data_IF_825046412416
#
_entry.id   IF_825046412416
#
_cell.length_a   1.000
_cell.length_b   1.000
_cell.length_c   1.000
_cell.angle_alpha   90.00
_cell.angle_beta   90.00
_cell.angle_gamma   90.00
#
_symmetry.space_group_name_H-M   'P 1'
#
loop_
_entity.id
_entity.type
_entity.pdbx_description
1 polymer ?
#
# COMPACT_ATOMS: atom_id res chain seq x y z
N UNK A 1 -8.53 16.15 9.88
CA UNK A 1 -8.54 15.27 10.77
C UNK A 1 -10.39 15.53 10.96
N UNK A 2 -10.94 16.96 11.33
CA UNK A 2 -12.18 16.91 11.82
C UNK A 2 -12.94 16.28 10.76
N UNK A 3 -12.90 16.38 9.14
CA UNK A 3 -13.64 16.06 8.23
C UNK A 3 -13.70 14.18 8.09
N UNK A 4 -12.29 13.87 8.47
CA UNK A 4 -12.14 12.37 8.08
C UNK A 4 -12.26 11.47 9.08
N UNK A 5 -11.60 12.22 10.17
CA UNK A 5 -12.06 11.51 11.72
C UNK A 5 -11.18 10.30 11.53
N UNK A 6 -10.78 8.94 11.97
CA UNK A 6 -9.44 8.97 13.02
C UNK A 6 -9.18 7.75 11.66
N UNK A 7 -8.09 7.40 11.94
CA UNK A 7 -7.28 6.16 11.39
C UNK A 7 -8.35 4.50 11.33
N UNK A 8 -8.78 4.07 10.96
CA UNK A 8 -9.53 2.79 10.40
C UNK A 8 -8.86 1.87 11.63
N UNK A 9 -9.57 1.51 12.18
CA UNK A 9 -9.68 0.36 13.44
C UNK A 9 -9.15 -1.15 12.60
N UNK A 10 -10.02 -1.58 11.12
CA UNK A 10 -10.34 -2.50 10.54
C UNK A 10 -8.71 -2.99 10.41
N UNK A 11 -7.47 -2.08 9.91
CA UNK A 11 -6.58 -2.07 9.42
C UNK A 11 -5.31 -1.91 10.80
N UNK A 12 -5.44 -2.10 11.60
CA UNK A 12 -4.15 -1.57 13.09
C UNK A 12 -3.65 -2.46 12.55
N UNK A 13 -3.47 -3.16 12.24
CA UNK A 13 -2.21 -4.34 12.13
C UNK A 13 -1.34 -4.21 11.43
N UNK A 14 -1.56 -3.73 10.26
CA UNK A 14 -0.75 -4.02 8.74
C UNK A 14 -2.03 -2.82 7.68
N UNK A 15 -1.02 -1.96 7.19
CA UNK A 15 -1.65 -0.94 6.09
C UNK A 15 -3.01 0.10 6.58
N UNK A 16 -2.64 0.44 8.13
CA UNK A 16 -3.54 1.47 8.39
C UNK A 16 -3.47 2.96 7.74
N UNK A 17 -2.29 3.21 7.24
CA UNK A 17 -2.13 4.35 6.48
C UNK A 17 -2.48 4.48 5.27
N UNK A 18 -2.26 3.58 4.83
CA UNK A 18 -2.93 3.11 3.36
C UNK A 18 -4.88 3.46 2.87
N UNK A 19 -5.29 2.84 4.46
CA UNK A 19 -6.67 3.07 4.53
C UNK A 19 -6.78 4.53 4.77
N UNK A 20 -6.13 4.97 5.52
CA UNK A 20 -6.76 6.30 6.17
C UNK A 20 -6.28 7.78 4.55
N UNK A 21 -5.49 7.01 3.68
CA UNK A 21 -4.96 7.99 2.28
C UNK A 21 -6.43 8.02 1.41
N UNK A 22 -7.36 6.91 1.58
CA UNK A 22 -8.12 6.55 0.95
C UNK A 22 -9.64 7.41 1.38
N UNK A 23 -9.80 7.41 2.71
CA UNK A 23 -10.28 8.59 3.46
C UNK A 23 -9.91 10.10 3.14
N UNK A 24 -8.90 10.21 2.92
CA UNK A 24 -8.83 11.90 2.72
C UNK A 24 -9.00 12.28 1.32
N UNK A 25 -8.40 11.23 0.50
CA UNK A 25 -8.53 11.65 -1.24
C UNK A 25 -10.22 11.75 -1.63
N UNK A 26 -10.81 11.11 -0.81
CA UNK A 26 -12.32 11.25 -1.01
C UNK A 26 -12.79 12.40 -0.80
N UNK A 27 -12.05 13.58 -0.02
CA UNK A 27 -12.67 14.92 0.32
C UNK A 27 -11.43 15.94 0.37
N UNK A 28 -10.37 15.57 -0.19
CA UNK A 28 -9.60 16.75 -0.56
C UNK A 28 -8.94 16.47 -1.81
N UNK A 29 -8.20 16.97 -2.24
CA UNK A 29 -7.20 17.22 -3.65
C UNK A 29 -5.83 16.65 -3.01
N UNK A 30 -5.25 15.42 -3.97
CA UNK A 30 -3.88 14.94 -3.30
C UNK A 30 -3.23 15.26 -4.31
N UNK A 31 -2.05 15.09 -4.22
CA UNK A 31 -1.32 15.36 -5.31
C UNK A 31 0.42 14.73 -4.80
N UNK A 32 1.53 14.40 -5.79
CA UNK A 32 2.55 14.23 -5.70
C UNK A 32 3.45 15.03 -5.43
N UNK A 33 4.21 15.34 -4.08
CA UNK A 33 5.51 15.87 -4.29
C UNK A 33 6.62 15.54 -4.94
N UNK A 34 7.12 16.55 -6.05
CA UNK A 34 7.95 16.12 -6.72
C UNK A 34 9.57 15.60 -5.96
N UNK A 35 9.69 16.66 -5.04
CA UNK A 35 10.69 15.96 -4.15
C UNK A 35 11.01 15.19 -3.03
N UNK A 36 12.19 14.21 -2.51
CA UNK A 36 11.99 13.26 -1.34
C UNK A 36 12.32 13.70 -0.33
N UNK A 37 11.23 13.93 0.18
CA UNK A 37 11.00 14.42 1.93
C UNK A 37 10.99 13.61 3.42
N UNK A 38 11.38 12.36 2.73
CA UNK A 38 11.08 10.84 3.76
C UNK A 38 12.37 10.22 3.47
N UNK A 39 13.14 10.19 4.40
CA UNK A 39 14.24 8.86 4.87
C UNK A 39 13.29 7.83 5.70
N UNK A 40 13.28 6.68 4.91
CA UNK A 40 12.32 5.05 5.31
C UNK A 40 13.60 4.17 5.14
N UNK A 41 13.57 3.63 6.66
CA UNK A 41 14.25 2.84 7.30
C UNK A 41 13.73 1.18 7.13
N UNK A 42 14.49 0.70 6.65
CA UNK A 42 13.66 -0.85 6.04
C UNK A 42 14.72 -1.75 7.19
N UNK A 43 13.92 -1.96 8.05
CA UNK A 43 14.75 -3.13 9.26
C UNK A 43 13.73 -4.79 8.74
N UNK A 44 14.87 -5.84 9.09
CA UNK A 44 14.07 -7.12 9.51
C UNK A 44 13.17 -7.22 10.20
N UNK A 45 13.14 -6.49 11.27
CA UNK A 45 12.02 -6.12 12.11
C UNK A 45 10.58 -5.62 11.84
N UNK A 46 10.92 -4.51 11.10
CA UNK A 46 9.65 -3.85 10.18
C UNK A 46 7.92 -4.48 9.90
N UNK A 47 7.01 -3.64 10.41
CA UNK A 47 5.93 -4.52 9.56
C UNK A 47 5.66 -4.56 7.97
N UNK A 48 6.69 -3.91 7.70
CA UNK A 48 7.26 -4.24 6.43
C UNK A 48 8.05 -5.59 6.02
N UNK A 49 8.41 -5.88 6.71
CA UNK A 49 9.29 -7.29 6.03
C UNK A 49 8.25 -8.30 7.00
N UNK A 50 8.20 -8.51 8.61
CA UNK A 50 7.52 -9.80 8.84
C UNK A 50 5.96 -9.65 8.44
N UNK A 51 5.08 -8.54 8.13
CA UNK A 51 3.66 -8.83 7.81
C UNK A 51 3.60 -8.37 6.20
N UNK A 52 4.34 -8.71 5.30
CA UNK A 52 4.28 -8.38 3.86
C UNK A 52 2.98 -8.88 3.40
N UNK A 53 3.08 -10.50 3.31
CA UNK A 53 1.39 -10.99 3.01
C UNK A 53 0.22 -10.34 3.96
N UNK A 54 0.15 -9.90 5.13
CA UNK A 54 -1.06 -9.06 5.12
C UNK A 54 -1.29 -8.14 4.90
N UNK A 55 -0.31 -7.18 4.91
CA UNK A 55 -0.06 -5.87 4.33
C UNK A 55 -0.74 -5.49 2.62
N UNK A 56 -0.48 -6.65 1.93
CA UNK A 56 -0.39 -6.92 0.75
C UNK A 56 -2.13 -7.27 0.13
N UNK A 57 -2.68 -8.17 1.22
CA UNK A 57 -4.13 -8.64 1.73
C UNK A 57 -4.71 -7.05 1.73
N UNK A 58 -4.10 -6.81 2.99
CA UNK A 58 -5.11 -5.75 3.46
C UNK A 58 -5.45 -4.44 2.38
N UNK A 59 -4.14 -4.53 1.39
CA UNK A 59 -4.13 -3.54 -0.03
C UNK A 59 -5.58 -3.80 -0.60
N UNK A 60 -5.46 -4.59 -1.12
CA UNK A 60 -6.39 -5.55 -1.64
C UNK A 60 -7.90 -5.11 -1.28
N UNK A 61 -8.19 -5.77 0.07
CA UNK A 61 -9.46 -4.73 0.26
C UNK A 61 -10.02 -3.70 0.36
N UNK A 62 -8.59 -3.07 0.64
CA UNK A 62 -8.78 -1.20 0.75
C UNK A 62 -9.09 -0.92 -0.79
N UNK A 63 -8.45 -1.47 -1.88
CA UNK A 63 -9.13 -0.91 -3.12
C UNK A 63 -10.19 -1.22 -3.66
N UNK A 64 -10.56 -2.66 -2.94
CA UNK A 64 -11.96 -2.87 -3.42
C UNK A 64 -13.02 -2.47 -2.91
N UNK A 65 -12.96 -1.94 -1.03
CA UNK A 65 -13.78 -1.03 -0.43
C UNK A 65 -13.85 0.14 -1.27
N UNK A 66 -12.87 0.54 -1.91
CA UNK A 66 -12.58 1.95 -2.57
C UNK A 66 -13.16 1.90 -4.01
N UNK A 67 -13.65 0.93 -4.53
CA UNK A 67 -13.23 0.38 -5.88
C UNK A 67 -14.35 1.45 -6.74
N UNK A 68 -13.94 1.81 -7.78
CA UNK A 68 -14.32 2.28 -8.96
C UNK A 68 -14.00 1.79 -10.25
N UNK A 69 -14.41 1.72 -11.37
CA UNK A 69 -14.51 0.93 -12.74
C UNK A 69 -12.79 2.39 -13.24
N UNK A 70 -12.02 1.61 -13.49
CA UNK A 70 -11.15 2.66 -14.15
C UNK A 70 -9.95 1.93 -14.04
N UNK A 71 -8.61 2.56 -14.61
CA UNK A 71 -7.72 1.91 -15.02
C UNK A 71 -6.68 2.09 -13.55
N UNK A 72 -6.72 2.80 -12.58
CA UNK A 72 -5.94 2.71 -11.49
C UNK A 72 -6.76 1.58 -10.67
N UNK A 73 -7.51 1.50 -10.00
CA UNK A 73 -7.80 0.21 -9.60
C UNK A 73 -7.81 -1.16 -9.42
N UNK A 74 -7.85 -1.31 -11.05
CA UNK A 74 -7.91 -2.39 -11.66
C UNK A 74 -6.38 -2.88 -11.46
N UNK A 75 -5.55 -1.70 -11.93
CA UNK A 75 -4.06 -2.48 -12.05
C UNK A 75 -3.83 -2.47 -10.53
N UNK A 76 -3.63 -2.09 -9.66
CA UNK A 76 -4.04 -1.78 -8.44
C UNK A 76 -4.17 -3.30 -7.64
N UNK A 77 -5.60 -3.78 -7.92
CA UNK A 77 -5.87 -5.13 -7.75
C UNK A 77 -4.85 -5.89 -8.16
N UNK A 78 -4.89 -6.08 -9.25
CA UNK A 78 -4.26 -6.95 -10.12
C UNK A 78 -2.54 -6.93 -9.31
N UNK A 79 -1.70 -5.85 -9.09
CA UNK A 79 -0.56 -5.76 -9.20
C UNK A 79 -0.43 -6.52 -7.62
N UNK A 80 -1.45 -6.58 -6.76
CA UNK A 80 -1.17 -6.80 -5.27
C UNK A 80 -1.56 -8.34 -5.32
N UNK A 81 -2.44 -8.40 -6.28
CA UNK A 81 -2.47 -10.05 -6.38
C UNK A 81 -1.49 -11.28 -7.04
N UNK A 82 -0.51 -10.22 -7.95
CA UNK A 82 0.73 -11.02 -8.08
C UNK A 82 1.68 -10.97 -6.94
N UNK A 83 1.70 -9.55 -5.88
CA UNK A 83 2.60 -9.40 -5.05
C UNK A 83 2.17 -10.81 -3.83
N UNK A 84 1.11 -10.73 -3.55
CA UNK A 84 0.88 -12.03 -2.84
C UNK A 84 1.12 -13.32 -3.65
N UNK A 85 1.45 -13.70 -4.59
CA UNK A 85 1.23 -15.32 -5.39
C UNK A 85 3.02 -15.04 -5.15
N UNK A 86 3.91 -13.96 -4.94
CA UNK A 86 5.31 -13.80 -5.10
C UNK A 86 5.58 -13.44 -3.90
N UNK A 87 6.84 -14.52 -3.82
CA UNK A 87 7.61 -14.65 -2.51
C UNK A 87 8.20 -13.19 -2.59
N UNK A 88 8.97 -12.53 -0.89
CA UNK A 88 10.28 -11.52 -1.23
C UNK A 88 11.42 -12.20 -1.72
N UNK A 89 11.60 -13.14 -1.71
CA UNK A 89 13.25 -13.30 -1.62
C UNK A 89 12.96 -13.78 -3.69
N UNK A 90 11.97 -14.29 -4.68
CA UNK A 90 11.76 -13.62 -5.85
C UNK A 90 11.36 -12.63 -6.15
N UNK A 91 10.91 -11.16 -5.56
CA UNK A 91 10.51 -9.87 -5.76
C UNK A 91 12.34 -9.52 -5.68
N UNK A 92 12.55 -9.78 -4.62
CA UNK A 92 14.04 -9.25 -4.57
C UNK A 92 15.51 -9.96 -5.56
N UNK A 93 15.21 -10.74 -6.33
CA UNK A 93 16.19 -11.64 -6.99
C UNK A 93 15.88 -10.43 -8.49
N UNK A 94 14.46 -10.81 -8.77
CA UNK A 94 13.96 -9.67 -10.10
C UNK A 94 14.52 -8.04 -9.72
N UNK A 95 14.84 -7.80 -8.66
CA UNK A 95 15.20 -6.43 -8.91
C UNK A 95 16.35 -6.53 -9.05
N UNK A 96 17.01 -7.52 -8.63
CA UNK A 96 18.65 -7.67 -8.71
C UNK A 96 18.95 -7.63 -9.77
N UNK A 97 18.06 -8.48 -10.46
CA UNK A 97 18.27 -8.42 -12.55
C UNK A 97 17.77 -7.15 -13.13
N UNK A 98 16.93 -6.82 -12.92
CA UNK A 98 16.65 -5.16 -13.33
C UNK A 98 17.44 -3.96 -12.95
N UNK A 99 17.89 -4.08 -11.84
CA UNK A 99 19.22 -3.30 -11.50
C UNK A 99 20.54 -3.25 -12.26
N UNK A 100 20.32 -3.25 -13.78
CA UNK A 100 21.79 -2.99 -14.33
C UNK A 100 22.35 -2.00 -13.80
#
# INVERSE_FOLDING_TARGET
>A
IRKVGNYPYKYRRASQDYAFFFKIIKHFKAENYPEILVNYISEPNSISTKKRKLQVYNRILIIIDNFYFGYYPIKGVFRNVLLLLLSRTFTDRIKKLLKK
#
